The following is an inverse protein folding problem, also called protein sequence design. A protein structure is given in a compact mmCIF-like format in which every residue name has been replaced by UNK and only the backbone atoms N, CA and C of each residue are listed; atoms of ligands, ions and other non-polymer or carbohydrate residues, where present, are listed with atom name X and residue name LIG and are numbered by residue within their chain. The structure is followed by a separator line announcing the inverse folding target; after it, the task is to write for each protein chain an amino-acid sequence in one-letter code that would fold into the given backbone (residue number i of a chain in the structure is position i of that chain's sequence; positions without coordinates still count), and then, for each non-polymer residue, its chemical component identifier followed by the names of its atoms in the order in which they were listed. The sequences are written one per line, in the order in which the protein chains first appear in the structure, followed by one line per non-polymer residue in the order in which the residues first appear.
data_IF_099573813903
#
_entry.id   IF_099573813903
#
_cell.length_a   1.000
_cell.length_b   1.000
_cell.length_c   1.000
_cell.angle_alpha   90.00
_cell.angle_beta   90.00
_cell.angle_gamma   90.00
#
_symmetry.space_group_name_H-M   'P 1'
#
loop_
_entity.id
_entity.type
_entity.pdbx_description
1 polymer ?
#
# COMPACT_ATOMS: atom_id res chain seq x y z
N UNK A 1 22.01 10.36 -15.95
CA UNK A 1 21.81 9.09 -16.26
C UNK A 1 22.75 8.46 -17.67
N UNK A 2 23.11 7.40 -17.78
CA UNK A 2 24.20 6.94 -18.55
C UNK A 2 23.67 7.30 -20.50
N UNK A 3 24.22 7.58 -21.05
CA UNK A 3 24.15 8.10 -22.72
C UNK A 3 23.40 6.52 -23.00
N UNK A 4 21.87 6.78 -23.66
CA UNK A 4 21.02 5.69 -24.40
C UNK A 4 20.13 5.27 -23.49
N UNK A 5 20.16 5.64 -22.18
CA UNK A 5 19.40 5.36 -21.31
C UNK A 5 17.65 5.97 -21.78
N UNK A 6 16.89 4.83 -22.27
CA UNK A 6 15.18 5.37 -22.11
C UNK A 6 14.51 4.66 -20.39
N UNK A 7 13.69 5.93 -20.57
CA UNK A 7 12.66 5.65 -19.05
C UNK A 7 12.10 4.24 -19.30
N UNK A 8 11.92 3.55 -18.69
CA UNK A 8 10.56 2.56 -18.61
C UNK A 8 9.26 3.63 -18.85
N UNK A 9 8.05 2.96 -19.72
CA UNK A 9 7.37 3.57 -20.67
C UNK A 9 6.38 3.06 -19.92
N UNK A 10 5.11 3.51 -18.87
CA UNK A 10 4.18 2.83 -18.46
C UNK A 10 3.02 2.41 -19.06
N UNK A 11 3.07 3.38 -19.81
CA UNK A 11 1.84 3.52 -21.42
C UNK A 11 1.96 2.26 -22.28
N UNK A 12 3.13 2.08 -22.50
CA UNK A 12 3.88 0.71 -23.08
C UNK A 12 3.33 -0.31 -22.80
N UNK A 13 3.96 -0.30 -21.35
CA UNK A 13 3.53 -2.11 -20.49
C UNK A 13 1.82 -2.03 -20.18
N UNK A 14 1.36 -1.30 -20.29
CA UNK A 14 -0.59 -1.01 -20.13
C UNK A 14 -0.81 -1.59 -21.31
N UNK A 15 -0.56 -1.10 -22.41
CA UNK A 15 -0.56 -1.30 -24.46
C UNK A 15 -0.55 -2.90 -24.05
N UNK A 16 0.90 -3.18 -23.28
CA UNK A 16 1.26 -4.90 -23.92
C UNK A 16 -0.02 -5.41 -22.74
N UNK A 17 -0.12 -5.23 -22.02
CA UNK A 17 -1.07 -5.78 -20.90
C UNK A 17 -2.45 -6.18 -21.40
N UNK A 18 -2.95 -5.02 -22.21
CA UNK A 18 -4.31 -4.91 -22.57
C UNK A 18 -4.41 -5.62 -24.11
N UNK A 19 -3.30 -5.95 -24.65
CA UNK A 19 -3.12 -7.06 -25.80
C UNK A 19 -3.48 -8.21 -25.76
N UNK A 20 -2.25 -8.45 -24.62
CA UNK A 20 -1.75 -9.43 -24.49
C UNK A 20 -2.43 -10.48 -23.01
N UNK A 21 -3.05 -10.12 -22.07
CA UNK A 21 -3.68 -10.23 -20.46
C UNK A 21 -2.55 -9.79 -19.77
N UNK A 22 -2.99 -9.40 -18.40
CA UNK A 22 -2.14 -9.18 -17.83
C UNK A 22 -1.31 -10.42 -16.95
N UNK A 23 -1.84 -11.67 -16.76
CA UNK A 23 -1.26 -12.30 -15.93
C UNK A 23 -0.84 -13.59 -16.37
N UNK A 24 0.18 -13.27 -17.79
CA UNK A 24 1.19 -14.29 -18.81
C UNK A 24 2.25 -14.67 -17.77
N UNK A 25 2.70 -13.70 -15.85
CA UNK A 25 3.72 -14.45 -15.62
C UNK A 25 3.21 -15.80 -14.67
N UNK A 26 3.98 -16.59 -14.95
CA UNK A 26 3.93 -17.76 -13.92
C UNK A 26 4.64 -17.47 -12.31
N UNK A 27 5.21 -16.34 -12.11
CA UNK A 27 5.93 -16.27 -10.98
C UNK A 27 4.92 -15.70 -9.88
N UNK A 28 4.67 -16.48 -8.77
CA UNK A 28 3.47 -15.68 -8.22
C UNK A 28 4.40 -14.37 -7.11
N UNK A 29 4.36 -13.48 -7.78
CA UNK A 29 4.43 -12.49 -6.84
C UNK A 29 3.54 -11.86 -6.34
N UNK A 30 3.36 -10.78 -5.09
CA UNK A 30 2.35 -9.95 -4.29
C UNK A 30 0.81 -9.88 -4.83
N UNK A 31 1.25 -9.18 -6.50
CA UNK A 31 0.01 -8.94 -7.22
C UNK A 31 -0.47 -10.31 -7.51
N UNK A 32 0.10 -11.56 -7.60
CA UNK A 32 -1.08 -12.72 -8.07
C UNK A 32 -1.84 -13.50 -6.67
N UNK A 33 -0.43 -13.25 -5.84
CA UNK A 33 -1.41 -13.51 -4.59
C UNK A 33 -2.69 -13.05 -4.15
N UNK A 34 -2.72 -11.14 -3.82
CA UNK A 34 -3.15 -10.64 -4.08
C UNK A 34 -4.63 -10.64 -5.11
N UNK A 35 -4.30 -10.88 -6.25
CA UNK A 35 -5.53 -11.46 -7.44
C UNK A 35 -6.15 -12.66 -6.91
N UNK A 36 -5.41 -14.04 -6.44
CA UNK A 36 -6.02 -14.84 -6.27
C UNK A 36 -6.77 -14.65 -4.79
N UNK A 37 -6.40 -13.93 -3.72
CA UNK A 37 -7.65 -13.95 -2.74
C UNK A 37 -9.11 -12.66 -3.19
N UNK A 38 -8.60 -11.92 -4.03
CA UNK A 38 -9.82 -10.91 -4.86
C UNK A 38 -10.84 -12.13 -5.73
N UNK A 39 -10.21 -13.30 -6.41
CA UNK A 39 -11.20 -14.14 -6.90
C UNK A 39 -11.47 -15.07 -6.52
N UNK A 40 -10.92 -15.67 -5.22
CA UNK A 40 -11.20 -16.25 -4.28
C UNK A 40 -12.71 -15.64 -3.22
N UNK A 41 -12.43 -14.81 -2.64
CA UNK A 41 -13.19 -13.58 -2.39
C UNK A 41 -14.50 -13.46 -2.80
N UNK A 42 -14.48 -13.60 -4.09
CA UNK A 42 -15.95 -13.55 -5.11
C UNK A 42 -15.67 -11.81 -5.40
N UNK A 43 -14.64 -11.41 -5.72
CA UNK A 43 -14.67 -9.90 -6.68
C UNK A 43 -13.79 -10.22 -7.67
N UNK A 44 -14.59 -9.13 -8.70
CA UNK A 44 -13.80 -9.46 -9.94
C UNK A 44 -12.01 -8.81 -10.21
N UNK A 45 -11.60 -9.45 -10.76
CA UNK A 45 -10.03 -9.31 -11.07
C UNK A 45 -10.14 -9.28 -12.77
N UNK A 46 -9.95 -8.19 -13.87
CA UNK A 46 -9.95 -8.30 -15.19
C UNK A 46 -8.61 -9.01 -15.87
N UNK A 47 -8.74 -9.54 -16.24
CA UNK A 47 -7.61 -9.97 -17.34
C UNK A 47 -6.00 -9.40 -18.37
N UNK A 48 -7.41 -7.83 -18.20
CA UNK A 48 -6.70 -7.09 -19.15
C UNK A 48 -6.83 -5.34 -18.05
N UNK A 49 -6.37 -4.40 -18.17
CA UNK A 49 -6.11 -2.94 -17.77
C UNK A 49 -7.69 -2.09 -17.95
N UNK A 50 -8.27 -1.79 -16.98
CA UNK A 50 -9.34 -1.10 -17.15
C UNK A 50 -9.03 0.09 -16.32
N UNK A 51 -9.90 1.38 -16.83
CA UNK A 51 -10.03 2.36 -16.13
C UNK A 51 -10.72 2.30 -14.87
N UNK A 52 -10.39 2.69 -13.50
CA UNK A 52 -11.34 2.84 -12.55
C UNK A 52 -12.51 3.78 -12.50
N UNK A 53 -12.97 3.65 -12.16
CA UNK A 53 -14.28 5.01 -11.64
C UNK A 53 -14.61 5.24 -10.52
N UNK A 54 -14.88 6.62 -10.24
CA UNK A 54 -14.72 7.28 -9.35
C UNK A 54 -15.19 6.73 -8.27
N UNK A 55 -16.04 5.68 -7.90
CA UNK A 55 -16.38 5.44 -6.67
C UNK A 55 -15.46 4.43 -6.20
N UNK A 56 -14.66 4.00 -7.06
CA UNK A 56 -13.40 2.58 -6.73
C UNK A 56 -12.15 3.53 -6.75
N UNK A 57 -12.28 4.72 -7.36
CA UNK A 57 -11.02 5.22 -7.10
C UNK A 57 -10.91 6.13 -5.06
N UNK A 58 -12.54 6.68 -5.25
CA UNK A 58 -12.70 7.04 -3.83
C UNK A 58 -12.94 5.69 -2.78
N UNK A 59 -13.48 4.36 -3.18
CA UNK A 59 -13.30 3.35 -2.09
C UNK A 59 -11.68 3.03 -1.69
N UNK A 60 -10.57 2.94 -2.98
CA UNK A 60 -9.57 2.94 -2.06
C UNK A 60 -8.52 3.65 -1.61
N UNK A 61 -8.83 4.77 -1.99
CA UNK A 61 -8.18 6.05 -1.12
C UNK A 61 -8.52 6.51 0.57
N UNK A 62 -10.20 5.97 0.27
CA UNK A 62 -10.73 6.03 1.77
C UNK A 62 -9.86 4.66 2.39
N UNK A 63 -9.71 3.82 2.04
CA UNK A 63 -8.62 2.63 2.97
C UNK A 63 -7.04 2.90 2.95
N UNK A 64 -6.66 3.96 1.94
CA UNK A 64 -5.05 4.11 2.17
C UNK A 64 -5.47 5.54 3.19
N UNK A 65 -6.02 6.32 3.22
CA UNK A 65 -6.57 6.99 4.53
C UNK A 65 -6.42 6.52 5.81
N UNK A 66 -7.33 5.46 5.71
CA UNK A 66 -7.05 5.20 7.24
C UNK A 66 -6.19 4.13 7.69
N UNK A 67 -5.29 3.67 6.82
CA UNK A 67 -4.07 3.10 6.86
C UNK A 67 -3.08 3.93 7.70
N UNK A 68 -2.80 5.09 6.55
CA UNK A 68 -2.12 6.29 7.11
C UNK A 68 -2.24 7.18 8.46
N UNK A 69 -3.43 6.76 8.73
CA UNK A 69 -4.13 7.48 10.31
C UNK A 69 -3.35 6.66 11.14
N UNK A 70 -3.38 4.76 10.97
CA UNK A 70 -3.03 3.82 11.45
C UNK A 70 -1.70 4.33 12.13
N UNK A 71 -0.84 4.54 10.97
CA UNK A 71 0.38 4.98 10.94
C UNK A 71 0.81 5.91 11.95
N UNK A 72 -0.19 7.43 11.67
CA UNK A 72 0.30 8.22 12.65
C UNK A 72 -0.17 8.51 13.74
N UNK A 73 -1.21 7.24 14.46
CA UNK A 73 -1.32 6.98 15.63
C UNK A 73 -0.59 6.36 16.61
N UNK A 74 0.72 5.87 15.97
CA UNK A 74 2.46 5.62 16.53
C UNK A 74 2.61 6.74 16.74
N UNK A 75 2.86 7.87 16.23
CA UNK A 75 3.90 8.85 17.11
C UNK A 75 2.58 10.27 17.10
N UNK A 76 1.45 9.81 17.12
CA UNK A 76 0.41 11.51 17.05
C UNK A 76 -0.88 10.38 18.40
N UNK A 77 -1.54 11.81 18.55
CA UNK A 77 -2.85 11.25 18.80
C UNK A 77 -3.92 11.64 17.79
N UNK A 78 -5.15 11.18 17.60
CA UNK A 78 -5.99 11.58 16.84
C UNK A 78 -6.49 12.69 15.99
N UNK A 79 -6.25 14.12 17.10
CA UNK A 79 -6.73 15.13 16.61
C UNK A 79 -5.39 15.86 15.71
N UNK A 80 -4.38 15.24 16.47
CA UNK A 80 -2.88 15.83 15.81
C UNK A 80 -3.10 14.97 14.40
N UNK A 81 -2.94 13.90 14.48
CA UNK A 81 -2.87 13.02 13.37
C UNK A 81 -3.76 13.96 11.95
N UNK A 82 -4.90 14.13 12.11
CA UNK A 82 -5.59 14.65 11.07
C UNK A 82 -5.86 15.82 10.79
N UNK A 83 -5.12 17.02 11.69
CA UNK A 83 -4.55 17.75 11.69
C UNK A 83 -3.60 18.12 10.44
N UNK A 84 -2.75 17.51 10.62
CA UNK A 84 -1.51 16.65 10.13
C UNK A 84 -1.74 16.84 8.67
N UNK A 85 -2.74 15.48 8.37
CA UNK A 85 -2.90 15.36 7.05
C UNK A 85 -3.39 16.51 6.44
N UNK A 86 -4.74 16.79 6.84
CA UNK A 86 -5.44 17.98 6.27
C UNK A 86 -4.32 19.41 5.94
N UNK A 87 -3.46 19.41 6.57
CA UNK A 87 -2.26 20.36 6.31
C UNK A 87 -1.64 19.97 5.35
N UNK A 88 -1.06 18.71 5.08
CA UNK A 88 -0.83 17.91 3.91
C UNK A 88 -1.87 18.45 2.85
N UNK A 89 -2.67 17.75 2.43
CA UNK A 89 -3.97 18.13 1.63
C UNK A 89 -4.23 19.75 1.21
N UNK A 90 -4.01 20.78 2.15
CA UNK A 90 -4.03 21.93 1.66
C UNK A 90 -2.91 22.79 1.54
N UNK A 91 -1.87 22.06 1.24
CA UNK A 91 -0.55 21.97 0.94
C UNK A 91 0.18 21.56 -0.52
N UNK A 92 -0.25 20.44 -0.88
CA UNK A 92 -0.20 20.24 -2.08
C UNK A 92 -0.18 20.44 -3.13
N UNK A 93 0.00 20.31 -4.07
CA UNK A 93 -0.01 21.57 -5.49
C UNK A 93 -1.40 21.01 -5.43
N UNK A 94 -2.06 22.01 -6.58
CA UNK A 94 -3.31 21.83 -7.34
C UNK A 94 -3.13 21.07 -8.64
N UNK A 95 -3.47 19.93 -8.97
CA UNK A 95 -3.39 18.91 -9.97
C UNK A 95 -4.61 18.77 -10.63
N UNK A 96 -4.32 19.42 -12.00
CA UNK A 96 -5.62 19.47 -12.77
C UNK A 96 -6.26 18.29 -13.40
N UNK A 97 -7.27 18.08 -13.50
CA UNK A 97 -7.42 16.99 -14.50
C UNK A 97 -7.16 16.55 -15.19
N UNK A 98 -6.74 15.30 -15.65
CA UNK A 98 -6.32 14.67 -16.75
C UNK A 98 -7.71 14.34 -17.71
N UNK A 99 -7.59 14.96 -19.09
CA UNK A 99 -8.50 14.52 -19.81
C UNK A 99 -7.40 13.94 -20.82
N UNK A 100 -7.35 13.02 -20.98
CA UNK A 100 -6.53 12.02 -21.69
C UNK A 100 -6.80 10.58 -22.36
N UNK A 101 -6.89 9.78 -23.22
CA UNK A 101 -6.98 8.82 -24.02
C UNK A 101 -7.16 7.49 -22.42
N UNK A 102 -8.62 6.56 -22.63
CA UNK A 102 -8.22 5.67 -21.74
C UNK A 102 -6.99 5.23 -21.32
N UNK A 103 -5.88 4.37 -21.98
CA UNK A 103 -4.52 3.99 -21.82
C UNK A 103 -3.72 4.87 -21.01
N UNK A 104 -3.44 6.50 -21.06
CA UNK A 104 -2.73 7.16 -20.62
C UNK A 104 -3.63 6.98 -18.86
N UNK A 105 -4.92 7.28 -19.25
CA UNK A 105 -5.62 7.48 -17.69
C UNK A 105 -5.48 6.20 -16.83
N UNK A 106 -5.35 4.60 -17.46
CA UNK A 106 -4.91 3.61 -16.76
C UNK A 106 -3.68 3.72 -16.03
N UNK A 107 -2.67 4.24 -17.00
CA UNK A 107 -1.18 4.11 -16.93
C UNK A 107 -0.98 4.97 -15.47
N UNK A 108 -1.32 6.70 -15.45
CA UNK A 108 -1.34 7.52 -14.72
C UNK A 108 -1.86 7.00 -13.12
N UNK A 109 -3.17 6.01 -13.05
CA UNK A 109 -3.93 5.26 -12.27
C UNK A 109 -2.69 4.39 -11.43
N UNK A 110 -2.52 3.36 -12.62
CA UNK A 110 -1.05 2.54 -12.36
C UNK A 110 0.32 3.50 -11.30
N UNK A 111 0.74 4.41 -12.20
CA UNK A 111 2.12 5.09 -11.53
C UNK A 111 1.33 5.69 -10.48
N UNK A 112 0.47 6.15 -10.05
CA UNK A 112 -0.23 6.67 -8.53
C UNK A 112 0.06 5.59 -7.73
N UNK A 113 -0.62 3.99 -8.15
CA UNK A 113 -0.50 3.05 -6.67
C UNK A 113 1.05 2.51 -6.86
N UNK A 114 2.13 2.39 -8.02
CA UNK A 114 3.01 1.82 -7.56
C UNK A 114 4.00 2.72 -6.63
N UNK A 115 3.84 4.05 -7.34
CA UNK A 115 4.77 5.22 -6.36
C UNK A 115 4.34 5.39 -4.96
N UNK A 116 3.06 5.05 -4.55
CA UNK A 116 2.62 4.75 -3.13
C UNK A 116 3.47 3.19 -2.36
N UNK A 117 3.39 2.42 -3.06
CA UNK A 117 3.75 0.91 -2.55
C UNK A 117 5.01 1.24 -2.36
N UNK A 118 5.62 2.07 -4.02
CA UNK A 118 7.65 1.92 -3.94
C UNK A 118 7.99 3.09 -2.41
N UNK A 119 7.32 3.63 -2.14
CA UNK A 119 7.24 4.66 -1.19
C UNK A 119 7.39 4.16 0.34
N UNK A 120 6.18 2.97 0.40
CA UNK A 120 5.79 2.28 1.50
C UNK A 120 7.35 0.97 2.01
N UNK A 121 7.89 1.08 0.90
CA UNK A 121 8.99 -0.03 0.35
C UNK A 121 10.10 0.36 0.97
N UNK A 122 10.21 1.18 0.42
CA UNK A 122 11.40 2.38 0.98
C UNK A 122 11.74 3.18 2.17
N UNK A 123 10.38 3.77 2.59
CA UNK A 123 10.15 3.60 4.11
C UNK A 123 10.99 2.49 5.20
N UNK A 124 10.20 1.22 4.94
CA UNK A 124 10.19 0.25 5.51
C UNK A 124 11.66 -0.04 5.44
N UNK A 125 12.34 -0.17 4.37
CA UNK A 125 13.54 -0.44 4.07
C UNK A 125 15.03 0.16 4.95
N UNK A 126 14.33 1.62 5.09
CA UNK A 126 15.37 2.30 5.39
C UNK A 126 15.40 2.47 7.23
N UNK A 127 14.04 1.24 7.58
CA UNK A 127 13.87 0.82 8.72
C UNK A 127 14.94 -0.45 8.92
N UNK A 128 14.97 -1.15 7.87
CA UNK A 128 15.50 -2.47 7.91
C UNK A 128 14.13 -3.35 8.56
N UNK A 129 13.25 -2.89 7.81
CA UNK A 129 12.18 -3.96 7.85
C UNK A 129 11.60 -4.30 6.25
N UNK A 130 11.66 -5.79 6.49
CA UNK A 130 11.36 -6.75 5.52
C UNK A 130 9.75 -6.46 4.74
N UNK A 131 9.25 -5.84 4.18
CA UNK A 131 7.74 -5.60 3.71
C UNK A 131 7.34 -7.05 3.11
N UNK A 132 8.08 -7.37 2.29
CA UNK A 132 7.59 -8.74 1.47
C UNK A 132 7.57 -9.87 2.58
N UNK A 133 8.20 -10.08 3.55
CA UNK A 133 7.78 -10.76 4.64
C UNK A 133 6.88 -10.57 5.38
N UNK A 134 6.50 -9.36 5.57
CA UNK A 134 5.12 -8.87 6.44
C UNK A 134 3.53 -9.10 5.68
N UNK A 135 4.40 -8.66 4.30
CA UNK A 135 3.03 -9.54 3.05
C UNK A 135 2.65 -10.75 3.41
N UNK A 136 4.02 -11.63 3.66
CA UNK A 136 3.48 -13.35 3.50
C UNK A 136 2.60 -13.66 4.74
N UNK A 137 2.71 -12.89 5.55
CA UNK A 137 2.09 -13.54 7.08
C UNK A 137 0.60 -12.85 7.18
N UNK A 138 0.59 -11.60 6.29
CA UNK A 138 -0.55 -11.17 6.10
C UNK A 138 -1.82 -11.77 4.90
N UNK A 139 -1.11 -11.75 3.97
CA UNK A 139 -1.85 -13.12 2.96
C UNK A 139 -2.04 -14.54 4.11
N UNK A 140 -1.37 -14.74 4.11
CA UNK A 140 -1.45 -16.50 4.89
C UNK A 140 -2.27 -16.11 5.69
N UNK A 141 -2.83 -15.12 6.44
CA UNK A 141 -3.80 -14.50 7.40
C UNK A 141 -4.99 -14.53 6.90
N UNK A 142 -4.88 -14.02 5.65
CA UNK A 142 -6.55 -13.68 4.83
C UNK A 142 -6.56 -14.67 3.91
N UNK A 143 -5.72 -15.41 3.17
CA UNK A 143 -6.08 -17.07 2.89
C UNK A 143 -6.63 -18.15 3.87
N UNK A 144 -6.51 -17.93 5.26
CA UNK A 144 -6.52 -18.47 6.18
C UNK A 144 -8.52 -18.47 5.95
N UNK A 145 -9.31 -17.23 6.02
CA UNK A 145 -10.49 -17.02 6.10
C UNK A 145 -11.31 -17.77 4.99
N UNK A 146 -10.59 -18.89 4.14
CA UNK A 146 -11.35 -19.50 3.75
C UNK A 146 -12.18 -20.85 4.59
N UNK A 147 -13.20 -21.51 4.93
CA UNK A 147 -13.60 -22.11 5.48
C UNK A 147 -13.10 -23.63 5.24
N UNK A 148 -12.36 -24.35 6.41
CA UNK A 148 -11.86 -25.06 6.28
C UNK A 148 -12.78 -26.61 5.62
N UNK A 149 -14.06 -26.52 5.78
CA UNK A 149 -14.78 -27.65 5.19
C UNK A 149 -15.02 -27.87 3.93
N UNK A 150 -15.32 -26.34 3.16
CA UNK A 150 -15.45 -26.08 2.25
C UNK A 150 -14.50 -25.77 0.99
N UNK A 151 -13.29 -25.07 1.66
CA UNK A 151 -11.89 -24.61 0.68
C UNK A 151 -12.26 -22.81 0.06
N UNK A 152 -13.90 -22.60 0.64
CA UNK A 152 -14.52 -21.43 -0.14
C UNK A 152 -14.43 -19.85 1.31
N UNK A 153 -14.60 -19.12 0.24
CA UNK A 153 -14.60 -17.76 1.25
C UNK A 153 -16.19 -17.60 1.85
N UNK A 154 -16.64 -18.07 2.93
CA UNK A 154 -17.87 -17.50 3.20
C UNK A 154 -17.99 -16.01 3.70
N UNK A 155 -19.67 -16.21 3.06
CA UNK A 155 -19.65 -14.25 2.95
C UNK A 155 -20.77 -13.91 3.58
N UNK A 156 -21.29 -12.83 4.88
CA UNK A 156 -22.61 -12.51 5.21
C UNK A 156 -23.60 -12.24 3.78
N UNK A 157 -24.74 -11.75 4.36
CA UNK A 157 -25.39 -11.41 3.53
C UNK A 157 -24.91 -9.49 2.93
N UNK A 158 -24.66 -8.98 3.74
CA UNK A 158 -23.74 -7.87 3.30
C UNK A 158 -21.98 -7.60 2.39
N UNK A 159 -22.07 -9.04 2.11
CA UNK A 159 -20.79 -9.29 1.54
C UNK A 159 -19.45 -9.65 2.48
N UNK A 160 -19.77 -8.98 3.52
CA UNK A 160 -18.57 -9.38 4.17
C UNK A 160 -17.93 -10.83 4.57
N UNK A 161 -16.44 -10.95 4.46
CA UNK A 161 -16.12 -12.07 4.52
C UNK A 161 -16.17 -12.60 6.01
N UNK A 162 -16.54 -13.68 6.40
CA UNK A 162 -16.64 -14.76 7.44
C UNK A 162 -15.50 -15.00 7.64
N UNK A 163 -14.69 -14.87 9.18
CA UNK A 163 -13.77 -15.78 9.69
C UNK A 163 -14.42 -17.09 10.06
N UNK A 164 -13.65 -18.31 9.79
CA UNK A 164 -13.91 -19.21 9.98
C UNK A 164 -13.46 -19.74 11.45
N UNK A 165 -13.88 -20.35 12.40
CA UNK A 165 -14.12 -21.26 13.63
C UNK A 165 -12.02 -21.11 14.13
N UNK A 166 -11.65 -20.12 14.71
CA UNK A 166 -10.19 -20.72 15.24
C UNK A 166 -9.18 -19.91 14.30
N UNK A 167 -9.65 -19.13 13.13
CA UNK A 167 -9.43 -18.26 12.74
C UNK A 167 -8.65 -17.30 13.59
N UNK A 168 -6.87 -16.92 13.44
CA UNK A 168 -6.21 -15.98 14.07
C UNK A 168 -5.87 -15.03 13.05
N UNK A 169 -5.79 -13.68 13.46
CA UNK A 169 -4.96 -12.41 12.62
C UNK A 169 -3.53 -12.55 12.25
N UNK A 170 -3.01 -11.97 11.56
CA UNK A 170 -1.81 -11.88 11.20
C UNK A 170 -1.43 -11.78 12.42
N UNK A 171 0.36 -12.54 12.56
CA UNK A 171 1.30 -12.01 13.53
C UNK A 171 2.30 -11.48 13.39
N UNK A 172 2.31 -10.33 12.60
CA UNK A 172 3.11 -8.90 12.07
C UNK A 172 3.72 -8.90 13.37
N UNK A 173 3.66 -8.52 14.57
CA UNK A 173 4.72 -8.74 16.08
C UNK A 173 5.80 -9.62 15.93
N UNK A 174 5.37 -10.83 15.88
CA UNK A 174 6.49 -12.05 15.92
C UNK A 174 7.27 -12.31 14.55
N UNK A 175 6.52 -11.94 13.53
CA UNK A 175 7.44 -11.69 12.54
C UNK A 175 8.59 -10.27 12.56
N UNK A 176 8.48 -9.19 13.39
CA UNK A 176 9.34 -7.93 13.51
C UNK A 176 10.03 -8.86 14.50
N UNK A 177 9.91 -9.64 15.32
CA UNK A 177 10.36 -10.00 16.54
C UNK A 177 11.57 -10.97 15.90
N UNK A 178 11.10 -11.94 14.37
CA UNK A 178 11.96 -12.43 14.05
C UNK A 178 13.01 -12.08 13.06
N UNK A 179 12.78 -11.06 12.59
CA UNK A 179 13.70 -9.78 11.75
C UNK A 179 14.82 -8.94 13.02
N UNK A 180 13.79 -8.78 14.10
CA UNK A 180 14.95 -8.22 14.90
C UNK A 180 15.70 -9.38 15.58
N UNK A 181 15.57 -10.24 15.25
CA UNK A 181 16.34 -11.56 15.94
C UNK A 181 17.37 -11.71 14.86
N UNK A 182 17.39 -12.25 13.84
CA UNK A 182 17.75 -12.93 12.57
C UNK A 182 18.17 -12.15 11.89
N UNK A 183 17.52 -10.75 11.66
CA UNK A 183 18.08 -10.14 10.60
C UNK A 183 16.58 -9.94 9.41
N UNK A 184 16.73 -8.98 8.94
CA UNK A 184 15.50 -8.91 7.96
C UNK A 184 15.74 -9.66 6.45
N UNK A 185 16.85 -9.69 5.93
CA UNK A 185 16.95 -9.92 4.73
C UNK A 185 17.61 -11.28 4.60
N UNK A 186 17.28 -12.25 5.26
CA UNK A 186 17.51 -13.79 5.30
C UNK A 186 16.87 -14.16 4.08
N UNK A 187 16.20 -14.60 3.26
CA UNK A 187 15.12 -15.11 2.37
C UNK A 187 16.34 -14.69 1.05
N UNK A 188 16.27 -16.37 0.45
CA UNK A 188 16.90 -16.21 -1.03
C UNK A 188 16.17 -15.41 -1.91
N UNK A 189 15.18 -15.87 -1.80
CA UNK A 189 14.25 -15.01 -2.89
C UNK A 189 14.05 -13.65 -3.12
N UNK A 190 14.65 -12.51 -3.96
CA UNK A 190 14.72 -11.44 -3.72
C UNK A 190 12.96 -11.35 -4.39
N UNK A 191 12.22 -10.78 -3.41
CA UNK A 191 10.90 -9.88 -4.12
C UNK A 191 11.19 -7.98 -3.80
N UNK A 192 9.93 -7.59 -3.89
CA UNK A 192 9.92 -5.91 -4.50
C UNK A 192 10.73 -5.21 -2.90
N UNK A 193 10.55 -5.72 -1.80
CA UNK A 193 11.34 -5.07 -0.74
C UNK A 193 12.59 -5.28 -0.92
N UNK A 194 13.39 -6.29 -1.42
CA UNK A 194 14.46 -6.38 -1.72
C UNK A 194 15.53 -5.44 -3.11
N UNK A 195 14.42 -5.62 -3.66
CA UNK A 195 14.79 -4.76 -5.09
C UNK A 195 14.86 -2.99 -4.72
N UNK A 196 13.93 -2.75 -3.96
CA UNK A 196 14.05 -1.28 -3.28
C UNK A 196 14.89 -1.35 -2.14
N UNK A 197 15.60 -2.00 -1.30
CA UNK A 197 16.44 -1.88 -0.27
C UNK A 197 17.67 -1.84 -1.27
N UNK A 198 18.07 -2.82 -2.53
CA UNK A 198 19.39 -2.64 -3.13
C UNK A 198 18.97 -1.00 -3.91
N UNK A 199 18.37 -0.34 -4.35
CA UNK A 199 18.11 1.02 -4.49
C UNK A 199 18.51 1.82 -3.73
N UNK A 200 17.92 1.64 -2.21
CA UNK A 200 17.90 2.39 -1.24
C UNK A 200 19.53 2.69 -0.54
N UNK A 201 20.44 1.14 -0.99
CA UNK A 201 21.51 1.23 -0.51
C UNK A 201 22.05 1.97 -1.75
N UNK A 202 21.75 1.72 -3.10
CA UNK A 202 22.59 2.26 -3.89
C UNK A 202 22.62 4.11 -4.30
N UNK A 203 21.55 4.10 -3.64
CA UNK A 203 21.64 6.05 -3.58
C UNK A 203 22.38 6.54 -2.44
N UNK A 204 22.81 5.90 -1.76
CA UNK A 204 23.72 6.47 -0.53
C UNK A 204 22.85 6.41 1.04
N UNK A 205 21.69 5.97 0.68
CA UNK A 205 20.89 6.28 2.04
C UNK A 205 21.15 4.57 2.78
N UNK A 206 20.64 5.46 3.86
CA UNK A 206 20.76 3.82 5.11
C UNK A 206 19.64 2.45 4.93
N UNK A 207 20.14 1.86 5.05
CA UNK A 207 19.09 0.37 5.01
C UNK A 207 19.78 -0.31 6.32
N UNK A 208 19.33 -0.64 7.63
CA UNK A 208 19.36 -1.54 8.41
C UNK A 208 19.12 -2.47 8.27
N UNK A 209 19.87 -4.01 8.71
CA UNK A 209 19.42 -4.97 8.77
C UNK A 209 18.76 -5.61 9.51
N UNK A 210 18.23 -4.84 10.97
CA UNK A 210 17.23 -4.79 11.66
C UNK A 210 16.28 -3.67 11.83
N UNK A 211 14.86 -4.03 11.85
CA UNK A 211 13.84 -3.19 12.31
C UNK A 211 14.33 -2.08 13.78
N UNK A 212 13.45 -1.30 13.46
CA UNK A 212 13.55 -0.33 14.10
C UNK A 212 12.30 0.63 13.95
N UNK A 213 12.14 2.01 14.76
CA UNK A 213 11.08 2.81 14.81
C UNK A 213 11.18 3.90 13.89
N UNK A 214 9.89 4.26 13.46
CA UNK A 214 10.22 5.66 12.17
C UNK A 214 9.93 6.83 13.51
N UNK A 215 10.70 8.02 13.12
CA UNK A 215 10.08 9.25 13.89
C UNK A 215 9.00 9.64 13.59
N UNK A 216 8.35 10.66 14.16
CA UNK A 216 7.73 11.52 13.83
C UNK A 216 7.74 12.15 12.56
N UNK A 217 9.01 12.60 12.26
CA UNK A 217 9.66 13.51 10.59
C UNK A 217 9.38 12.34 9.45
N UNK A 218 10.07 10.74 9.72
CA UNK A 218 10.03 9.91 9.05
C UNK A 218 8.65 9.44 8.69
N UNK A 219 7.35 9.00 9.45
CA UNK A 219 6.72 9.15 9.55
C UNK A 219 5.37 10.50 8.64
N UNK A 220 6.04 11.58 9.06
CA UNK A 220 5.15 13.19 8.31
C UNK A 220 5.61 12.84 6.80
N UNK A 221 7.02 12.55 6.31
CA UNK A 221 7.94 12.27 5.60
C UNK A 221 6.87 11.76 4.56
N UNK A 222 6.93 10.43 4.79
CA UNK A 222 6.50 9.12 3.82
C UNK A 222 4.78 9.57 3.38
N UNK A 223 4.00 10.08 4.94
CA UNK A 223 2.80 10.30 4.56
C UNK A 223 2.39 11.79 3.78
N UNK A 224 3.62 12.43 3.58
CA UNK A 224 3.23 13.31 2.30
C UNK A 224 3.42 13.23 0.97
N UNK A 225 4.07 11.92 1.33
CA UNK A 225 4.82 11.27 -0.51
C UNK A 225 3.26 10.75 -0.59
N UNK A 226 2.56 9.63 0.21
CA UNK A 226 1.60 8.82 -0.42
C UNK A 226 0.13 10.33 -0.33
N UNK A 227 0.01 11.44 0.51
CA UNK A 227 -0.97 12.42 0.08
C UNK A 227 -0.80 12.56 -1.48
N UNK A 228 0.41 12.88 -1.99
CA UNK A 228 0.59 13.95 -3.11
C UNK A 228 0.63 13.02 -4.16
N UNK A 229 0.38 11.68 -4.05
CA UNK A 229 0.58 10.29 -4.78
C UNK A 229 -1.35 9.51 -5.64
N UNK A 230 -2.43 10.17 -4.05
CA UNK A 230 -3.58 9.80 -3.90
C UNK A 230 -4.19 11.28 -4.93
N UNK A 231 -3.56 12.36 -4.31
CA UNK A 231 -4.13 13.61 -5.44
C UNK A 231 -3.75 13.32 -6.72
N UNK A 232 -2.82 12.37 -7.28
CA UNK A 232 -2.50 12.33 -8.57
C UNK A 232 -3.76 11.11 -9.29
N UNK A 233 -3.78 10.51 -8.02
CA UNK A 233 -4.71 9.10 -8.66
C UNK A 233 -6.11 10.19 -8.66
N UNK A 234 -6.54 10.72 -8.15
CA UNK A 234 -7.62 11.64 -8.22
C UNK A 234 -7.74 12.55 -9.08
N UNK A 235 -6.89 12.80 -10.04
CA UNK A 235 -6.31 13.84 -11.29
C UNK A 235 -7.16 13.44 -12.00
N UNK A 236 -7.34 11.77 -11.99
CA UNK A 236 -7.72 10.83 -12.93
C UNK A 236 -9.16 10.61 -12.72
N UNK A 237 -10.08 11.49 -12.27
CA UNK A 237 -11.68 11.35 -11.94
C UNK A 237 -12.21 12.55 -11.24
N UNK A 238 -11.65 13.18 -10.74
CA UNK A 238 -11.67 14.98 -10.24
C UNK A 238 -10.68 16.09 -10.69
N UNK A 239 -11.28 17.49 -10.58
CA UNK A 239 -10.17 18.57 -10.62
C UNK A 239 -9.80 18.89 -9.40
N UNK A 240 -8.68 19.37 -9.01
CA UNK A 240 -8.02 19.76 -7.87
C UNK A 240 -8.44 20.00 -7.14
N UNK A 241 -9.40 20.73 -6.89
CA UNK A 241 -11.21 21.19 -5.68
C UNK A 241 -11.22 20.01 -5.34
N UNK A 242 -12.05 19.89 -6.16
CA UNK A 242 -12.66 18.52 -5.03
C UNK A 242 -12.13 17.01 -5.31
N UNK A 243 -10.66 16.92 -5.59
CA UNK A 243 -9.62 15.72 -5.50
C UNK A 243 -9.75 16.26 -3.82
N UNK A 244 -8.96 17.48 -3.52
CA UNK A 244 -8.70 18.11 -1.96
C UNK A 244 -10.08 18.02 -1.16
N UNK A 245 -11.16 18.01 -1.11
CA UNK A 245 -12.14 18.30 -0.63
C UNK A 245 -12.78 17.15 -0.49
N UNK A 246 -12.65 15.80 -1.25
CA UNK A 246 -13.30 14.48 -1.26
C UNK A 246 -12.23 14.52 -0.23
N UNK A 247 -10.80 14.42 -0.42
CA UNK A 247 -9.63 13.32 0.56
C UNK A 247 -9.86 13.97 1.81
N UNK A 248 -9.82 15.33 2.02
CA UNK A 248 -9.74 15.66 3.52
C UNK A 248 -11.49 15.50 4.18
N UNK A 249 -12.64 15.49 3.32
CA UNK A 249 -13.96 14.43 3.91
C UNK A 249 -13.65 13.12 4.19
N UNK A 250 -12.69 12.54 3.80
CA UNK A 250 -12.16 10.99 4.49
C UNK A 250 -11.71 11.46 5.68
N UNK A 251 -10.92 11.83 5.39
CA UNK A 251 -9.82 12.41 6.94
C UNK A 251 -10.82 12.71 8.73
N UNK A 252 -11.65 13.37 8.47
CA UNK A 252 -12.95 13.99 8.54
C UNK A 252 -13.58 13.10 9.23
N UNK A 253 -14.33 11.65 8.25
CA UNK A 253 -15.12 11.08 8.31
C UNK A 253 -14.22 9.68 9.19
N UNK A 254 -13.05 9.73 9.21
CA UNK A 254 -12.14 8.71 9.64
C UNK A 254 -12.52 8.62 11.15
N UNK A 255 -12.51 7.20 11.65
CA UNK A 255 -12.62 6.80 13.27
C UNK A 255 -11.08 7.59 13.91
N UNK A 256 -11.60 8.49 14.95
CA UNK A 256 -10.56 8.87 16.01
C UNK A 256 -9.46 7.79 16.77
N UNK A 257 -8.49 7.69 16.39
CA UNK A 257 -7.54 6.25 16.27
C UNK A 257 -6.75 6.97 17.72
N UNK A 258 -6.58 6.17 18.75
CA UNK A 258 -5.97 6.55 19.94
C UNK A 258 -4.54 6.57 19.29
N UNK A 259 -3.79 7.53 20.50
CA UNK A 259 -2.18 7.09 20.42
C UNK A 259 -1.66 6.13 20.86
N UNK A 260 -1.22 5.14 20.17
CA UNK A 260 -0.46 3.69 20.71
C UNK A 260 0.70 4.27 21.54
N UNK A 261 1.36 3.69 22.42
CA UNK A 261 1.69 3.73 23.83
C UNK A 261 2.21 2.36 24.29
N UNK A 262 3.00 2.13 23.27
CA UNK A 262 2.97 0.24 23.24
C UNK A 262 5.09 0.14 23.03
N UNK A 263 5.18 -0.89 23.43
CA UNK A 263 6.95 -1.36 23.44
C UNK A 263 7.29 -1.35 22.19
N UNK A 264 8.48 -1.30 22.16
CA UNK A 264 9.28 -0.80 20.67
C UNK A 264 8.93 -1.56 19.12
N UNK A 265 8.69 -2.93 19.61
CA UNK A 265 8.33 -4.14 18.80
C UNK A 265 6.79 -3.60 18.50
N UNK A 266 6.29 -3.81 19.50
CA UNK A 266 4.57 -2.89 18.80
C UNK A 266 4.50 -2.23 17.96
N UNK A 267 5.40 -1.21 18.06
CA UNK A 267 5.12 0.03 17.74
C UNK A 267 5.94 -0.25 15.68
N UNK A 268 7.07 -1.02 16.04
CA UNK A 268 7.22 -1.55 14.49
C UNK A 268 6.67 -2.30 13.85
N UNK A 269 5.65 -3.14 14.46
CA UNK A 269 4.46 -4.38 13.89
C UNK A 269 3.33 -2.97 13.33
N UNK A 270 2.70 -2.30 14.26
CA UNK A 270 1.93 -1.09 13.84
C UNK A 270 2.39 -0.40 12.12
N UNK A 271 3.83 0.15 12.49
CA UNK A 271 4.31 1.07 11.28
C UNK A 271 4.33 -0.11 10.06
N UNK A 272 4.72 -1.36 10.78
CA UNK A 272 4.78 -2.24 9.23
C UNK A 272 3.37 -2.51 8.77
N UNK A 273 2.38 -3.05 9.45
CA UNK A 273 1.04 -3.47 9.04
C UNK A 273 0.34 -2.23 8.44
N UNK A 274 0.72 -1.03 8.45
CA UNK A 274 0.14 0.15 8.13
C UNK A 274 0.14 0.41 6.89
N UNK A 275 1.43 -0.15 6.11
CA UNK A 275 1.86 0.08 4.98
C UNK A 275 1.20 -0.94 4.39
#
# INVERSE_FOLDING_TARGET
KPAGWQPPDVRKEIENQMANGSWQQQDKRDAHHVREFTIGAGQGSPDVPSVMSEEEVKFITKMIVDEVLELFATVHDATNAKNVLKGFVDASKDIPKIDAPEVDIIAEQADAFVDIYYYCLNAAAKKGVNLSAIFDVVHAANMAKRDPKTGQFLKREDGKIIKPAGWQPPDVRKEIENQMANGSWQQQDKRDAHHVREFTIGAGQGSPDVPSVMSEEEVKFITKMIVDEVLELFATVHDATNAKNVLKGFVDASKDIPKIDAPEVDIIAEQADAF
#
